data_IF_940931449392
#
_entry.id   IF_940931449392
#
_cell.length_a   1.000
_cell.length_b   1.000
_cell.length_c   1.000
_cell.angle_alpha   90.00
_cell.angle_beta   90.00
_cell.angle_gamma   90.00
#
_symmetry.space_group_name_H-M   'P 1'
#
loop_
_entity.id
_entity.type
_entity.pdbx_description
1 polymer ?
#
# COMPACT_ATOMS: atom_id res chain seq x y z
N UNK A 1 -22.64 9.01 -10.24
CA UNK A 1 -21.57 9.68 -10.78
C UNK A 1 -20.41 8.81 -10.91
N UNK A 2 -19.48 8.72 -11.94
CA UNK A 2 -18.11 8.25 -11.60
C UNK A 2 -17.24 8.95 -10.84
N UNK A 3 -16.72 8.25 -9.72
CA UNK A 3 -15.72 9.26 -9.24
C UNK A 3 -14.36 8.58 -9.53
N UNK A 4 -13.50 9.49 -9.64
CA UNK A 4 -11.98 9.12 -9.55
C UNK A 4 -11.14 8.64 -8.17
N UNK A 5 -10.02 8.28 -8.00
CA UNK A 5 -9.34 7.55 -6.68
C UNK A 5 -9.65 9.21 -5.59
N UNK A 6 -8.81 9.98 -5.87
CA UNK A 6 -9.47 11.15 -5.26
C UNK A 6 -10.21 11.78 -4.68
N UNK A 7 -11.29 11.48 -5.54
CA UNK A 7 -12.57 11.48 -4.54
C UNK A 7 -13.65 10.73 -3.42
N UNK A 8 -12.71 9.38 -3.45
CA UNK A 8 -12.82 8.34 -2.74
C UNK A 8 -12.82 8.94 -1.33
N UNK A 9 -13.32 9.27 0.00
CA UNK A 9 -13.09 9.96 0.84
C UNK A 9 -14.02 10.53 1.55
N UNK A 10 -14.16 10.12 3.30
CA UNK A 10 -15.54 10.66 3.91
C UNK A 10 -16.37 12.11 3.66
N UNK A 11 -14.91 13.06 3.40
CA UNK A 11 -15.35 14.17 3.36
C UNK A 11 -16.22 14.25 2.13
N UNK A 12 -16.54 13.70 1.06
CA UNK A 12 -17.06 13.55 0.01
C UNK A 12 -18.78 13.52 0.45
N UNK A 13 -18.58 12.13 0.78
CA UNK A 13 -19.71 11.88 1.63
C UNK A 13 -20.35 12.74 2.70
N UNK A 14 -19.36 12.96 3.76
CA UNK A 14 -20.33 14.20 4.88
C UNK A 14 -20.75 15.37 4.60
N UNK A 15 -20.09 15.92 3.07
CA UNK A 15 -20.74 16.93 2.66
C UNK A 15 -22.00 16.79 1.73
N UNK A 16 -22.68 15.75 1.35
CA UNK A 16 -23.42 15.17 0.12
C UNK A 16 -24.26 14.18 0.55
N UNK A 17 -23.61 13.41 1.39
CA UNK A 17 -24.52 12.16 1.91
C UNK A 17 -25.33 11.37 1.13
N UNK A 18 -26.55 10.92 0.90
CA UNK A 18 -27.51 10.43 0.37
C UNK A 18 -27.41 10.77 -1.64
N UNK A 19 -27.58 11.91 -1.55
CA UNK A 19 -27.77 12.63 -2.66
C UNK A 19 -26.75 11.90 -3.86
N UNK A 20 -25.37 11.58 -3.35
CA UNK A 20 -24.28 10.58 -4.00
C UNK A 20 -25.29 9.22 -3.95
N UNK A 21 -26.04 8.72 -3.70
CA UNK A 21 -26.38 6.91 -3.42
C UNK A 21 -26.58 6.68 -5.12
N UNK A 22 -25.51 5.37 -5.38
CA UNK A 22 -25.57 4.92 -7.05
C UNK A 22 -24.19 5.20 -7.46
N UNK A 23 -23.43 5.96 -6.90
CA UNK A 23 -22.25 6.60 -7.15
C UNK A 23 -21.67 6.04 -7.29
N UNK A 24 -19.99 5.37 -7.90
CA UNK A 24 -19.30 4.54 -8.03
C UNK A 24 -17.89 5.04 -8.05
N UNK A 25 -16.73 4.03 -8.05
CA UNK A 25 -15.29 4.85 -8.21
C UNK A 25 -14.17 3.62 -7.47
N UNK A 26 -12.89 3.51 -7.84
CA UNK A 26 -12.24 2.41 -8.12
C UNK A 26 -10.78 3.39 -7.43
N UNK A 27 -9.88 2.51 -6.52
CA UNK A 27 -9.15 3.23 -5.70
C UNK A 27 -8.12 2.49 -5.49
N UNK A 28 -7.09 2.60 -5.47
CA UNK A 28 -5.80 1.74 -5.12
C UNK A 28 -5.81 1.06 -3.60
N UNK A 29 -5.80 -0.04 -3.25
CA UNK A 29 -6.02 -0.80 -2.48
C UNK A 29 -5.83 -2.31 -2.07
N UNK A 30 -5.78 -2.95 -1.47
CA UNK A 30 -5.89 -4.54 -1.08
C UNK A 30 -7.11 -4.93 0.02
N UNK A 31 -7.79 -6.18 -0.05
CA UNK A 31 -8.39 -6.82 1.19
C UNK A 31 -6.91 -8.02 1.39
N UNK A 32 -5.97 -8.01 1.05
CA UNK A 32 -5.41 -8.92 1.57
C UNK A 32 -4.31 -9.18 2.37
N UNK A 33 -3.41 -9.93 3.26
CA UNK A 33 -3.15 -9.83 4.40
C UNK A 33 -2.44 -8.99 4.31
N UNK A 34 -1.39 -8.28 3.59
CA UNK A 34 -0.62 -7.22 4.12
C UNK A 34 -1.70 -5.89 4.97
N UNK A 35 -2.91 -5.76 3.85
CA UNK A 35 -3.68 -4.78 4.20
C UNK A 35 -4.51 -4.96 5.53
N UNK A 36 -4.92 -5.85 5.67
CA UNK A 36 -5.05 -6.26 6.54
C UNK A 36 -4.64 -5.81 8.06
N UNK A 37 -3.44 -6.68 8.05
CA UNK A 37 -2.17 -6.21 9.11
C UNK A 37 -1.62 -5.04 9.18
N UNK A 38 -1.60 -4.02 7.96
CA UNK A 38 -1.61 -3.07 8.57
C UNK A 38 -2.55 -2.25 8.78
N UNK A 39 -3.55 -2.24 8.13
CA UNK A 39 -5.29 -1.18 9.15
C UNK A 39 -4.70 -2.05 10.56
N UNK A 40 -4.42 -2.79 11.21
CA UNK A 40 -4.54 -3.13 12.77
C UNK A 40 -3.41 -2.33 13.17
N UNK A 41 -1.96 -2.45 12.25
CA UNK A 41 -0.89 -1.69 13.24
C UNK A 41 -1.16 -0.16 12.75
N UNK A 42 -1.58 0.51 11.98
CA UNK A 42 -2.26 1.79 11.51
C UNK A 42 -2.90 2.04 12.96
N UNK A 43 -3.94 2.00 13.25
CA UNK A 43 -4.84 1.85 14.29
C UNK A 43 -4.49 1.93 15.26
N UNK A 44 -3.44 0.80 16.04
CA UNK A 44 -2.71 0.96 17.18
C UNK A 44 -1.95 1.57 17.23
N UNK A 45 -1.54 2.78 16.17
CA UNK A 45 -0.56 2.87 16.48
C UNK A 45 -1.75 4.69 16.48
N UNK A 46 -2.50 4.73 16.25
CA UNK A 46 -3.09 6.30 16.16
C UNK A 46 -3.15 6.86 14.79
N UNK A 47 -2.75 6.11 13.56
CA UNK A 47 -2.69 6.60 12.65
C UNK A 47 -4.27 6.04 11.83
N UNK A 48 -5.11 6.40 11.47
CA UNK A 48 -6.19 6.61 10.02
C UNK A 48 -5.64 6.13 9.04
N UNK A 49 -5.52 4.63 8.28
CA UNK A 49 -5.31 4.02 7.62
C UNK A 49 -6.73 4.55 6.32
N UNK A 50 -6.24 5.51 6.12
CA UNK A 50 -7.32 6.71 4.69
C UNK A 50 -5.88 6.41 3.41
N UNK A 51 -7.17 6.96 2.53
CA UNK A 51 -6.31 6.66 1.48
C UNK A 51 -5.14 7.32 1.12
N UNK A 52 -4.34 6.28 0.55
CA UNK A 52 -2.97 6.31 -0.23
C UNK A 52 -1.78 6.59 1.45
N UNK A 53 -2.32 6.01 2.48
CA UNK A 53 -1.57 5.84 3.82
C UNK A 53 -0.66 4.47 3.65
N UNK A 54 -1.39 3.45 2.98
CA UNK A 54 -0.72 2.19 2.80
C UNK A 54 0.37 2.25 1.30
N UNK A 55 0.00 2.94 0.86
CA UNK A 55 0.95 3.27 -0.05
C UNK A 55 2.55 4.16 -0.07
N UNK A 56 1.94 5.27 0.89
CA UNK A 56 2.82 5.91 1.53
C UNK A 56 4.24 5.34 2.76
N UNK A 57 3.15 4.34 3.26
CA UNK A 57 4.32 3.11 4.36
C UNK A 57 5.26 2.53 3.25
N UNK A 58 4.82 1.96 2.01
CA UNK A 58 4.93 0.74 1.55
C UNK A 58 6.47 1.53 0.70
N UNK A 59 6.06 2.68 -0.06
CA UNK A 59 7.25 3.16 -0.74
C UNK A 59 8.30 3.97 0.62
N UNK A 60 7.94 4.32 1.38
CA UNK A 60 9.20 4.64 2.45
C UNK A 60 9.72 3.15 2.86
N UNK A 61 9.15 2.52 3.18
CA UNK A 61 9.71 0.80 3.48
C UNK A 61 10.57 0.41 2.45
N UNK A 62 10.07 0.53 1.06
CA UNK A 62 10.86 -0.53 -0.10
C UNK A 62 12.25 0.57 -0.22
N UNK A 63 11.67 1.76 0.10
CA UNK A 63 13.41 2.78 0.13
C UNK A 63 14.02 2.48 1.04
N UNK A 64 13.72 2.11 1.84
CA UNK A 64 14.88 1.55 2.79
C UNK A 64 15.22 0.55 3.05
N UNK A 65 14.51 -0.47 2.82
CA UNK A 65 15.32 -1.91 2.46
C UNK A 65 15.89 -2.24 1.12
N UNK A 66 15.99 -1.36 0.27
CA UNK A 66 16.59 -0.99 -0.98
C UNK A 66 17.93 -0.45 -0.83
N UNK A 67 18.10 0.72 0.00
CA UNK A 67 18.96 1.31 0.77
C UNK A 67 19.90 0.70 1.47
N UNK A 68 19.37 -0.16 2.66
CA UNK A 68 20.13 -1.52 3.57
C UNK A 68 20.83 -2.50 2.10
N UNK A 69 20.10 -3.20 1.50
CA UNK A 69 20.66 -3.92 0.14
C UNK A 69 22.04 -3.72 -0.22
N UNK A 70 21.27 -2.29 -1.24
CA UNK A 70 22.59 -1.86 -2.03
C UNK A 70 23.83 -1.15 -1.09
N UNK A 71 23.89 -0.98 0.57
CA UNK A 71 24.91 -0.37 1.40
C UNK A 71 24.65 1.09 1.11
N UNK A 72 24.12 1.75 0.75
CA UNK A 72 23.70 3.16 0.33
C UNK A 72 22.97 3.82 -0.06
N UNK A 73 22.61 4.80 -0.10
CA UNK A 73 21.40 5.89 0.15
C UNK A 73 21.26 6.76 -1.38
N UNK A 74 22.66 6.34 -2.05
CA UNK A 74 22.72 6.88 -3.34
C UNK A 74 21.25 6.78 -4.35
N UNK A 75 21.05 7.34 -5.07
CA UNK A 75 19.41 6.84 -6.26
C UNK A 75 19.33 6.13 -6.90
N UNK A 76 20.82 5.36 -7.91
CA UNK A 76 21.40 4.67 -8.52
C UNK A 76 21.09 3.13 -7.75
N UNK A 77 21.87 3.30 -6.70
CA UNK A 77 21.80 1.74 -5.88
C UNK A 77 20.28 1.73 -5.07
N UNK A 78 19.71 2.51 -4.89
CA UNK A 78 18.17 2.88 -4.29
C UNK A 78 17.26 1.60 -5.76
N UNK A 79 17.14 2.48 -7.01
CA UNK A 79 16.99 2.05 -7.98
C UNK A 79 16.91 0.34 -8.78
N UNK A 80 18.22 0.11 -8.14
CA UNK A 80 19.01 -1.09 -8.70
C UNK A 80 18.52 -2.40 -7.71
N UNK A 81 17.91 -1.94 -6.35
CA UNK A 81 17.64 -2.92 -5.55
C UNK A 81 16.37 -3.32 -5.29
N UNK A 82 15.20 -1.91 -5.32
CA UNK A 82 14.12 -1.74 -5.09
C UNK A 82 12.96 -2.97 -5.37
N UNK A 83 13.07 -3.29 -7.05
CA UNK A 83 12.34 -4.78 -7.74
C UNK A 83 12.95 -5.90 -6.57
N UNK A 84 14.34 -6.21 -6.34
CA UNK A 84 14.43 -7.37 -5.82
C UNK A 84 14.57 -7.46 -4.26
N UNK A 85 13.80 -6.70 -3.31
CA UNK A 85 13.66 -6.51 -2.28
C UNK A 85 11.92 -6.54 -2.33
N UNK A 86 11.22 -5.62 -2.82
CA UNK A 86 9.91 -5.54 -3.71
C UNK A 86 8.78 -7.14 -4.23
N UNK A 87 9.84 -7.42 -4.66
CA UNK A 87 9.25 -8.96 -5.68
C UNK A 87 9.56 -10.19 -5.20
N UNK A 88 10.55 -10.14 -4.35
CA UNK A 88 11.43 -11.59 -3.58
C UNK A 88 12.43 -12.50 -4.60
N UNK A 89 12.72 -13.63 -4.51
CA UNK A 89 12.23 -14.44 -3.66
C UNK A 89 12.28 -14.12 -2.05
N UNK A 90 11.88 -14.16 -1.26
CA UNK A 90 12.40 -13.86 0.40
C UNK A 90 11.85 -14.31 1.67
N UNK A 91 12.76 -13.76 2.64
CA UNK A 91 11.57 -13.72 3.84
C UNK A 91 10.40 -12.80 3.53
N UNK A 92 9.29 -12.89 3.94
CA UNK A 92 7.89 -11.98 4.09
C UNK A 92 8.05 -11.22 5.05
N UNK A 93 7.82 -10.05 4.15
CA UNK A 93 7.90 -8.92 5.32
C UNK A 93 6.89 -7.81 5.23
N UNK A 94 5.85 -7.54 6.51
CA UNK A 94 4.63 -6.91 6.57
C UNK A 94 4.97 -5.67 6.90
N UNK A 95 3.97 -5.05 7.09
CA UNK A 95 3.36 -3.53 7.64
C UNK A 95 3.46 -3.99 9.07
N UNK A 96 4.56 -3.00 10.07
CA UNK A 96 5.02 -3.23 11.22
C UNK A 96 6.18 -3.89 11.81
N UNK A 97 6.47 -5.16 10.52
CA UNK A 97 7.43 -5.54 10.49
C UNK A 97 9.08 -5.16 10.04
N UNK A 98 9.43 -3.69 9.80
CA UNK A 98 10.23 -3.39 9.03
C UNK A 98 11.51 -3.44 9.73
N UNK A 99 11.77 -3.29 10.62
CA UNK A 99 13.05 -3.64 11.70
C UNK A 99 13.47 -4.73 11.40
N UNK A 100 12.42 -6.00 11.53
CA UNK A 100 13.53 -7.22 10.66
C UNK A 100 13.57 -6.87 9.58
N UNK A 101 12.76 -6.66 8.52
CA UNK A 101 13.37 -6.50 6.80
C UNK A 101 14.34 -5.59 7.06
N UNK A 102 14.90 -4.93 7.81
CA UNK A 102 16.21 -4.22 7.38
C UNK A 102 16.83 -4.82 7.87
N UNK A 103 17.51 -5.60 9.12
CA UNK A 103 17.91 -6.62 9.73
C UNK A 103 18.37 -7.76 8.83
N UNK A 104 17.36 -8.11 8.02
CA UNK A 104 17.62 -8.99 7.02
C UNK A 104 18.52 -8.53 5.63
N UNK A 105 17.77 -7.55 5.41
CA UNK A 105 18.68 -6.76 4.19
C UNK A 105 19.53 -6.18 4.42
N UNK A 106 20.07 -5.81 5.01
CA UNK A 106 21.47 -5.04 5.35
C UNK A 106 22.50 -6.30 6.15
N UNK A 107 21.84 -7.46 6.33
CA UNK A 107 22.95 -8.40 6.61
C UNK A 107 22.94 -9.31 5.52
N UNK A 108 22.44 -8.71 4.12
CA UNK A 108 22.85 -9.66 2.60
C UNK A 108 21.44 -10.68 2.41
N UNK A 109 20.72 -11.09 3.36
CA UNK A 109 19.46 -11.69 3.03
C UNK A 109 18.23 -11.35 2.12
N UNK A 110 17.81 -12.52 1.47
CA UNK A 110 16.55 -11.57 0.37
C UNK A 110 15.60 -11.95 1.25
N UNK A 111 14.37 -10.67 1.15
CA UNK A 111 13.79 -10.48 1.97
C UNK A 111 12.11 -10.24 0.63
N UNK A 112 11.10 -10.04 0.51
CA UNK A 112 10.23 -10.22 -0.17
C UNK A 112 8.88 -9.44 0.86
N UNK A 113 9.25 -7.76 0.10
CA UNK A 113 8.26 -7.28 1.11
C UNK A 113 6.75 -7.43 0.46
N UNK A 114 5.72 -7.72 1.12
CA UNK A 114 4.27 -7.52 0.96
C UNK A 114 3.50 -6.24 1.56
N UNK A 115 4.68 -5.85 2.14
CA UNK A 115 3.94 -4.55 2.87
C UNK A 115 2.24 -4.28 3.23
N UNK A 116 2.36 -3.27 3.43
CA UNK A 116 0.60 -2.84 3.53
C UNK A 116 -0.64 -2.79 2.41
N UNK A 117 0.38 -2.97 0.92
CA UNK A 117 -0.63 -2.94 -0.27
C UNK A 117 -0.19 -4.59 -1.12
N UNK A 118 0.34 -5.26 -0.51
CA UNK A 118 0.99 -6.48 -1.07
C UNK A 118 1.39 -6.12 -2.79
N UNK A 119 2.52 -4.89 -2.23
CA UNK A 119 2.94 -4.28 -3.84
C UNK A 119 3.95 -5.50 -4.21
N UNK A 120 4.36 -5.80 -5.59
CA UNK A 120 5.10 -6.07 -6.73
C UNK A 120 5.01 -4.63 -7.76
N UNK A 121 6.31 -4.99 -8.52
CA UNK A 121 6.22 -4.33 -9.41
C UNK A 121 6.55 -5.39 -10.91
N UNK A 122 6.22 -4.74 -11.81
CA UNK A 122 6.37 -5.51 -13.23
C UNK A 122 7.92 -5.32 -13.35
N UNK A 123 8.29 -5.83 -14.59
CA UNK A 123 9.44 -5.33 -15.26
C UNK A 123 9.69 -4.46 -15.59
N UNK A 124 8.65 -2.87 -16.09
CA UNK A 124 9.09 -2.10 -16.41
C UNK A 124 9.23 -1.01 -15.39
N UNK A 125 9.07 -1.80 -13.73
CA UNK A 125 8.55 -0.70 -12.52
C UNK A 125 7.34 -0.21 -12.37
N UNK A 126 6.44 -0.30 -12.89
CA UNK A 126 5.49 0.22 -12.77
C UNK A 126 4.83 -1.44 -11.46
N UNK A 127 4.16 -0.14 -10.42
CA UNK A 127 3.24 -1.32 -8.88
C UNK A 127 1.84 -1.91 -9.47
N UNK A 128 2.07 -3.28 -9.30
CA UNK A 128 1.37 -4.19 -10.03
C UNK A 128 0.84 -4.38 -8.43
N UNK A 129 -0.83 -3.69 -8.53
CA UNK A 129 -1.60 -3.55 -7.33
C UNK A 129 -2.76 -3.87 -7.40
N UNK A 130 -4.00 -3.80 -6.19
CA UNK A 130 -4.85 -4.07 -5.82
C UNK A 130 -6.01 -3.20 -5.91
N UNK A 131 -6.86 -2.82 -7.02
CA UNK A 131 -7.89 -1.67 -6.86
C UNK A 131 -9.40 -2.19 -5.84
N UNK A 132 -9.72 -1.38 -5.43
CA UNK A 132 -10.72 -1.48 -4.89
C UNK A 132 -12.08 -0.53 -5.11
N UNK A 133 -13.05 -1.82 -5.72
CA UNK A 133 -14.20 -0.75 -6.36
C UNK A 133 -15.20 -0.26 -5.58
N UNK A 134 -15.49 0.89 -5.08
CA UNK A 134 -16.19 1.59 -4.27
C UNK A 134 -17.53 1.77 -4.59
N UNK A 135 -18.35 1.79 -3.78
CA UNK A 135 -19.79 2.63 -4.31
C UNK A 135 -20.19 3.21 -2.93
N UNK A 136 -21.34 3.98 -3.17
CA UNK A 136 -22.27 4.62 -2.18
C UNK A 136 -23.49 4.31 -2.08
N UNK A 137 -23.64 4.03 -0.72
CA UNK A 137 -25.47 3.54 -0.51
C UNK A 137 -25.86 4.18 0.94
N UNK A 138 -26.99 4.71 1.00
CA UNK A 138 -26.93 4.86 2.42
C UNK A 138 -26.14 6.51 2.87
N UNK A 139 -25.39 7.42 1.66
CA UNK A 139 -24.71 8.68 2.02
C UNK A 139 -23.46 7.80 2.38
N UNK A 140 -22.84 6.62 2.43
CA UNK A 140 -21.60 6.19 2.54
C UNK A 140 -20.66 5.60 1.66
N UNK A 141 -19.37 5.41 1.71
CA UNK A 141 -18.50 4.69 0.70
C UNK A 141 -18.73 2.91 1.23
N UNK A 142 -19.37 2.05 0.40
CA UNK A 142 -18.75 0.30 0.83
C UNK A 142 -18.11 -0.33 -0.09
N UNK A 143 -17.24 -1.22 0.60
CA UNK A 143 -16.67 -2.35 -0.58
C UNK A 143 -17.53 -2.89 -1.13
N UNK A 144 -17.32 -2.70 -2.65
CA UNK A 144 -17.90 -3.48 -3.97
C UNK A 144 -17.19 -4.94 -4.16
N UNK A 145 -16.03 -4.73 -4.65
CA UNK A 145 -14.84 -5.58 -5.04
C UNK A 145 -13.58 -5.45 -5.31
N UNK A 146 -12.61 -6.35 -5.07
CA UNK A 146 -11.42 -6.31 -5.91
C UNK A 146 -10.74 -6.44 -6.66
N UNK A 147 -10.35 -5.74 -7.68
CA UNK A 147 -10.22 -6.08 -8.89
C UNK A 147 -8.22 -6.31 -8.55
#
# INVERSE_FOLDING_TARGET
FVLSDGMIGDSLTDTFGSDLDGSFGSMPGSLGAGAMKFKAYAEANGVDPSVYVGESYDAAALIMLAMCKGGSDDSATVAANIMSVANGPGTKIYAGEIGKGLDLACAGFAVDYDGATDVNFTEVGEAFGAFLEKGIEGGKFTDVAQR
#
